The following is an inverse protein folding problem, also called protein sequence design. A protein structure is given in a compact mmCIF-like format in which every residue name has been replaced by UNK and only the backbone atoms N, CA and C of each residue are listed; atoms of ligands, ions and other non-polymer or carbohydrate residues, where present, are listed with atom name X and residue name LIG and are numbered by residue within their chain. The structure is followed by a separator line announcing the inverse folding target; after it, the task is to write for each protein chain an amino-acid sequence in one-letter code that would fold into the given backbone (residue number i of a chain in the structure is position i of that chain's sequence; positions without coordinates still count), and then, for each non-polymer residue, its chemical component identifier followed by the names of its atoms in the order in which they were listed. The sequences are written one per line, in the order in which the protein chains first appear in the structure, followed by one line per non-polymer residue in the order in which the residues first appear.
data_IF_071894470909
#
_entry.id   IF_071894470909
#
_cell.length_a   1.000
_cell.length_b   1.000
_cell.length_c   1.000
_cell.angle_alpha   90.00
_cell.angle_beta   90.00
_cell.angle_gamma   90.00
#
_symmetry.space_group_name_H-M   'P 1'
#
loop_
_entity.id
_entity.type
_entity.pdbx_description
1 polymer ?
#
# COMPACT_ATOMS: atom_id res chain seq x y z
N UNK A 1 24.12 74.58 9.89
CA UNK A 1 24.34 73.22 9.50
C UNK A 1 24.63 72.19 10.74
N UNK A 2 24.14 70.94 10.57
CA UNK A 2 23.65 69.88 11.19
C UNK A 2 24.54 69.18 11.99
N UNK A 3 24.37 69.09 13.02
CA UNK A 3 24.79 68.06 14.26
C UNK A 3 24.22 66.41 13.88
N UNK A 4 25.24 65.52 14.69
CA UNK A 4 25.02 64.40 15.18
C UNK A 4 24.49 63.39 13.98
N UNK A 5 25.62 62.12 14.39
CA UNK A 5 25.47 61.00 13.81
C UNK A 5 24.72 60.05 15.25
N UNK A 6 23.52 59.68 14.62
CA UNK A 6 22.76 58.99 15.91
C UNK A 6 22.69 57.34 14.55
N UNK A 7 23.39 56.48 15.49
CA UNK A 7 22.93 54.76 15.55
C UNK A 7 21.63 54.20 15.05
N UNK A 8 21.72 53.68 13.68
CA UNK A 8 20.39 52.76 13.37
C UNK A 8 20.41 51.15 13.77
N UNK A 9 19.50 50.69 15.03
CA UNK A 9 19.44 49.62 15.42
C UNK A 9 19.50 48.74 13.85
N UNK A 10 19.74 47.74 14.38
CA UNK A 10 19.22 46.77 13.26
C UNK A 10 18.42 45.85 14.09
N UNK A 11 17.15 45.85 13.37
CA UNK A 11 15.98 44.90 14.03
C UNK A 11 16.44 43.66 13.35
N UNK A 12 17.06 42.72 14.36
CA UNK A 12 16.80 41.25 14.14
C UNK A 12 15.05 40.98 13.69
N UNK A 13 14.49 40.67 12.64
CA UNK A 13 13.15 40.36 12.42
C UNK A 13 13.74 38.50 12.22
N UNK A 14 12.92 38.02 13.86
CA UNK A 14 12.51 36.68 13.95
C UNK A 14 11.86 36.16 12.52
N UNK A 15 12.64 35.71 11.58
CA UNK A 15 12.07 34.82 10.65
C UNK A 15 11.50 33.32 11.07
N UNK A 16 10.41 33.66 11.71
CA UNK A 16 9.77 31.77 12.63
C UNK A 16 9.35 31.57 11.02
N UNK A 17 10.58 30.43 10.60
CA UNK A 17 10.13 29.84 9.38
C UNK A 17 9.55 27.95 10.09
N UNK A 18 8.32 28.20 10.55
CA UNK A 18 7.63 26.91 11.57
C UNK A 18 6.13 27.05 9.83
N UNK A 19 6.86 26.85 8.75
CA UNK A 19 5.71 26.16 7.76
C UNK A 19 5.90 24.79 7.65
N UNK A 20 4.61 24.78 9.03
CA UNK A 20 4.13 23.26 8.78
C UNK A 20 3.68 22.72 6.97
N UNK A 21 4.43 21.60 6.87
CA UNK A 21 4.29 20.83 5.48
C UNK A 21 2.97 21.02 5.35
N UNK A 22 1.93 20.90 4.03
CA UNK A 22 0.54 20.76 4.10
C UNK A 22 0.12 19.70 4.79
N UNK A 23 -0.78 19.96 5.75
CA UNK A 23 -0.89 18.58 6.33
C UNK A 23 -2.03 18.01 5.42
N UNK A 24 -1.81 16.46 4.50
CA UNK A 24 -2.73 15.82 3.85
C UNK A 24 -3.49 15.19 5.05
N UNK A 25 -4.57 15.12 4.23
CA UNK A 25 -5.82 14.68 4.53
C UNK A 25 -5.82 13.55 5.36
N UNK A 26 -5.66 12.78 6.24
CA UNK A 26 -5.87 11.70 6.94
C UNK A 26 -5.98 10.55 5.82
N UNK A 27 -5.29 9.71 5.34
CA UNK A 27 -4.95 8.73 4.02
C UNK A 27 -5.69 7.60 4.97
N UNK A 28 -6.64 8.16 5.55
CA UNK A 28 -7.36 6.30 6.45
C UNK A 28 -8.40 5.92 5.68
N UNK A 29 -8.69 4.37 5.49
CA UNK A 29 -9.74 4.04 5.33
C UNK A 29 -10.18 2.64 6.26
N UNK A 30 -11.55 2.41 6.72
CA UNK A 30 -12.15 1.34 6.76
C UNK A 30 -13.44 0.53 5.93
N UNK A 31 -12.88 -0.71 5.68
CA UNK A 31 -13.61 -1.77 4.51
C UNK A 31 -13.99 -2.93 5.36
N UNK A 32 -15.50 -3.25 5.35
CA UNK A 32 -16.10 -4.63 5.87
C UNK A 32 -16.51 -4.91 4.67
N UNK A 33 -16.38 -5.97 3.89
CA UNK A 33 -17.01 -6.91 3.15
C UNK A 33 -16.99 -8.49 3.30
N UNK A 34 -18.31 -8.44 3.61
CA UNK A 34 -19.19 -9.73 4.05
C UNK A 34 -19.74 -10.31 2.59
N UNK A 35 -19.28 -11.51 2.25
CA UNK A 35 -20.08 -12.40 1.63
C UNK A 35 -20.11 -13.74 2.03
N UNK A 36 -21.26 -15.07 1.32
CA UNK A 36 -21.22 -16.24 1.87
C UNK A 36 -19.83 -17.21 2.02
N UNK A 37 -19.20 -16.86 1.55
CA UNK A 37 -17.50 -17.33 1.47
C UNK A 37 -16.80 -16.88 2.19
N UNK A 38 -16.63 -15.48 2.60
CA UNK A 38 -15.89 -14.93 3.25
C UNK A 38 -16.11 -13.35 4.01
N UNK A 39 -15.79 -13.28 4.92
CA UNK A 39 -15.80 -11.88 5.82
C UNK A 39 -14.45 -11.37 6.62
N UNK A 40 -14.50 -10.08 6.02
CA UNK A 40 -13.39 -9.40 5.95
C UNK A 40 -13.05 -7.97 6.25
N UNK A 41 -12.71 -7.57 7.51
CA UNK A 41 -11.62 -6.14 7.86
C UNK A 41 -10.89 -5.80 7.42
N UNK A 42 -10.77 -4.55 7.23
CA UNK A 42 -9.44 -4.14 6.97
C UNK A 42 -9.17 -2.51 7.05
N UNK A 43 -8.30 -2.03 7.98
CA UNK A 43 -8.15 -0.46 8.48
C UNK A 43 -6.96 -0.30 7.95
N UNK A 44 -6.51 1.00 7.19
CA UNK A 44 -5.61 0.96 6.29
C UNK A 44 -5.08 2.59 6.74
N UNK A 45 -4.04 2.98 7.08
CA UNK A 45 -3.48 4.33 7.04
C UNK A 45 -2.28 4.21 5.75
N UNK A 46 -2.17 4.98 4.98
CA UNK A 46 -0.98 4.69 3.79
C UNK A 46 -0.22 5.72 4.25
N UNK A 47 0.18 6.77 5.13
CA UNK A 47 1.14 7.45 6.13
C UNK A 47 1.75 6.85 7.23
N UNK A 48 1.38 5.56 7.34
CA UNK A 48 1.24 5.12 9.25
C UNK A 48 0.93 5.87 9.60
N UNK A 49 1.16 5.87 11.61
CA UNK A 49 0.14 6.17 12.57
C UNK A 49 -0.45 5.07 12.71
N UNK A 50 -1.02 5.60 14.25
CA UNK A 50 -2.22 4.63 15.28
C UNK A 50 -3.45 4.60 14.10
N UNK A 51 -3.71 2.80 13.94
CA UNK A 51 -5.18 2.80 13.49
C UNK A 51 -5.59 1.79 14.38
N UNK A 52 -7.09 1.22 14.06
CA UNK A 52 -7.61 -0.10 15.15
C UNK A 52 -9.21 -0.12 14.11
N UNK A 53 -8.98 -1.64 14.40
CA UNK A 53 -10.38 -1.88 15.06
C UNK A 53 -11.40 -2.36 15.78
N UNK A 54 -12.97 -1.50 15.09
CA UNK A 54 -13.22 -1.45 16.93
C UNK A 54 -13.94 -2.78 17.26
N UNK A 55 -14.25 -3.37 16.40
CA UNK A 55 -15.36 -4.56 16.29
C UNK A 55 -14.79 -5.72 15.33
N UNK A 56 -13.76 -6.45 16.23
CA UNK A 56 -13.30 -7.93 15.49
C UNK A 56 -14.14 -8.78 14.89
N UNK A 57 -13.91 -9.44 14.11
CA UNK A 57 -14.46 -10.25 13.61
C UNK A 57 -13.89 -11.93 14.13
N UNK A 58 -12.41 -11.69 14.50
CA UNK A 58 -11.98 -12.88 14.67
C UNK A 58 -12.49 -13.03 16.39
N UNK A 59 -12.41 -14.36 16.69
CA UNK A 59 -12.79 -14.84 17.91
C UNK A 59 -11.84 -14.75 18.63
N UNK A 60 -10.65 -15.07 18.40
CA UNK A 60 -9.12 -14.74 19.21
C UNK A 60 -8.38 -13.82 18.17
N UNK A 61 -8.20 -12.63 18.65
CA UNK A 61 -7.14 -11.64 18.24
C UNK A 61 -5.90 -11.87 17.89
N UNK A 62 -5.52 -13.25 17.31
CA UNK A 62 -4.79 -13.82 16.91
C UNK A 62 -4.07 -13.38 15.86
N UNK A 63 -2.84 -13.02 15.40
CA UNK A 63 -2.40 -12.50 14.00
C UNK A 63 -1.34 -12.77 13.89
N UNK A 64 -0.75 -13.41 12.78
CA UNK A 64 0.23 -14.30 12.25
C UNK A 64 1.72 -13.33 12.08
N UNK A 65 1.03 -12.30 11.00
CA UNK A 65 1.99 -11.24 10.33
C UNK A 65 1.95 -9.89 10.98
N UNK A 66 2.80 -9.96 12.34
CA UNK A 66 2.46 -8.05 13.40
C UNK A 66 4.00 -7.99 13.50
N UNK A 67 3.44 -6.38 13.16
CA UNK A 67 4.56 -5.39 13.66
C UNK A 67 4.12 -4.30 14.58
N UNK A 68 4.38 -3.63 15.53
CA UNK A 68 4.02 -2.52 15.90
C UNK A 68 5.13 -1.70 16.42
N UNK A 69 5.06 -0.88 15.85
CA UNK A 69 6.41 0.42 16.09
C UNK A 69 6.00 1.93 16.26
N UNK A 70 6.71 2.86 16.96
CA UNK A 70 6.22 4.26 16.60
C UNK A 70 5.73 4.91 15.31
N UNK A 71 5.89 4.08 14.61
CA UNK A 71 5.44 4.83 13.21
C UNK A 71 4.55 4.06 12.68
N UNK A 72 4.54 2.15 12.71
CA UNK A 72 3.75 1.48 11.99
C UNK A 72 2.73 0.34 13.10
N UNK A 73 1.33 0.18 12.55
CA UNK A 73 0.95 -0.88 13.27
C UNK A 73 0.23 -1.78 11.83
N UNK A 74 1.20 -3.01 11.39
CA UNK A 74 1.03 -4.23 11.08
C UNK A 74 0.28 -5.55 11.59
N UNK A 75 -1.23 -5.75 10.98
CA UNK A 75 -1.84 -6.99 11.97
C UNK A 75 -2.32 -7.55 10.74
N UNK A 76 -1.46 -8.94 10.14
CA UNK A 76 -3.01 -9.43 9.40
C UNK A 76 -2.74 -10.63 9.56
N UNK A 77 -4.12 -11.36 9.51
CA UNK A 77 -4.79 -12.48 9.02
C UNK A 77 -5.86 -12.51 8.34
N UNK A 78 -4.96 -13.64 7.24
CA UNK A 78 -6.10 -14.07 6.35
C UNK A 78 -6.17 -15.35 6.66
N UNK A 79 -5.67 -16.09 7.47
CA UNK A 79 -5.82 -17.50 7.41
C UNK A 79 -4.85 -18.27 6.09
N UNK A 80 -4.05 -17.53 5.55
CA UNK A 80 -3.16 -18.32 4.63
C UNK A 80 -1.77 -17.19 4.95
N UNK A 81 -0.83 -18.50 5.85
CA UNK A 81 -0.09 -17.65 6.63
C UNK A 81 1.27 -17.05 5.27
N UNK A 82 1.59 -17.92 4.18
CA UNK A 82 2.39 -16.88 2.95
C UNK A 82 1.82 -15.77 2.74
N UNK A 83 0.30 -15.66 2.28
CA UNK A 83 -0.21 -14.22 2.09
C UNK A 83 0.01 -13.14 2.94
N UNK A 84 -0.28 -13.99 4.24
CA UNK A 84 0.18 -12.59 5.38
C UNK A 84 1.26 -11.96 5.53
N UNK A 85 2.01 -12.76 5.13
CA UNK A 85 4.00 -12.46 4.97
C UNK A 85 4.02 -11.60 3.81
N UNK A 86 3.22 -12.12 2.30
CA UNK A 86 3.29 -10.76 1.23
C UNK A 86 2.90 -9.95 1.67
N UNK A 87 1.15 -9.35 2.34
CA UNK A 87 0.40 -8.24 2.40
C UNK A 87 1.41 -7.65 3.47
N UNK A 88 2.32 -8.51 4.58
CA UNK A 88 3.02 -7.47 5.74
C UNK A 88 4.12 -6.77 4.93
N UNK A 89 4.89 -7.56 4.30
CA UNK A 89 5.99 -7.15 3.50
C UNK A 89 5.77 -5.90 2.59
N UNK A 90 4.38 -5.85 1.99
CA UNK A 90 4.26 -4.57 1.31
C UNK A 90 3.60 -3.10 1.60
N UNK A 91 2.86 -3.84 2.95
CA UNK A 91 2.18 -2.40 4.31
C UNK A 91 3.78 -2.21 4.52
N UNK A 92 4.74 -3.00 5.03
CA UNK A 92 6.02 -2.50 5.75
C UNK A 92 7.00 -1.73 4.67
N UNK A 93 6.90 -1.92 3.64
CA UNK A 93 7.79 -1.09 2.64
C UNK A 93 7.38 0.06 2.27
N UNK A 94 5.79 -0.18 2.14
CA UNK A 94 5.03 1.14 1.86
C UNK A 94 4.68 1.74 2.50
N UNK A 95 5.29 2.13 4.07
CA UNK A 95 5.20 2.80 5.22
C UNK A 95 3.66 2.83 5.55
N UNK A 96 3.12 1.97 5.69
CA UNK A 96 1.78 1.93 6.04
C UNK A 96 1.48 1.05 7.26
N UNK A 97 -0.06 1.60 8.06
CA UNK A 97 -0.29 0.36 9.36
C UNK A 97 -1.44 0.14 8.37
N UNK A 98 -1.35 -1.38 8.27
CA UNK A 98 -2.72 -1.75 7.99
C UNK A 98 -3.05 -3.23 8.85
N UNK A 99 -4.59 -3.41 9.32
CA UNK A 99 -4.73 -4.52 9.85
C UNK A 99 -5.65 -5.26 9.01
N UNK A 100 -5.49 -6.30 8.80
CA UNK A 100 -6.34 -7.21 7.71
C UNK A 100 -6.97 -8.27 9.00
N UNK A 101 -8.33 -8.30 8.55
CA UNK A 101 -8.76 -9.57 9.59
C UNK A 101 -9.90 -10.67 8.21
N UNK A 102 -9.55 -11.71 8.09
CA UNK A 102 -10.23 -12.57 7.05
C UNK A 102 -10.81 -13.60 8.25
N UNK A 103 -12.24 -14.32 7.77
CA UNK A 103 -12.33 -15.20 8.32
C UNK A 103 -13.46 -16.13 6.43
N UNK A 104 -12.40 -17.24 5.72
CA UNK A 104 -12.91 -17.57 5.11
C UNK A 104 -13.14 -19.21 4.65
N UNK A 105 -13.37 -19.87 3.44
CA UNK A 105 -13.48 -20.97 3.25
C UNK A 105 -12.53 -22.04 2.94
N UNK A 106 -11.19 -21.92 3.89
CA UNK A 106 -10.32 -22.42 4.01
C UNK A 106 -10.18 -23.99 3.27
N UNK A 107 -11.26 -24.48 3.33
CA UNK A 107 -11.59 -26.07 4.09
C UNK A 107 -12.21 -26.60 2.08
N UNK A 108 -12.67 -25.74 1.12
CA UNK A 108 -12.21 -26.01 -0.39
C UNK A 108 -10.88 -25.58 -0.60
N UNK A 109 -10.33 -24.56 -0.78
CA UNK A 109 -9.14 -23.79 -1.34
C UNK A 109 -8.80 -22.71 -0.47
N UNK A 110 -7.63 -21.84 -1.03
CA UNK A 110 -7.34 -20.72 -0.62
C UNK A 110 -7.78 -19.62 -1.61
N UNK A 111 -8.66 -19.97 -2.85
CA UNK A 111 -9.40 -18.81 -3.93
C UNK A 111 -9.40 -17.86 -3.28
N UNK A 112 -10.99 -18.34 -3.08
CA UNK A 112 -11.92 -16.96 -2.49
C UNK A 112 -11.46 -15.97 -1.52
N UNK A 113 -10.61 -17.11 -0.64
CA UNK A 113 -9.86 -16.05 0.26
C UNK A 113 -8.63 -14.88 0.18
N UNK A 114 -8.33 -15.29 -0.78
CA UNK A 114 -7.26 -14.65 -1.43
C UNK A 114 -7.51 -13.48 -2.37
N UNK A 115 -8.62 -13.75 -3.49
CA UNK A 115 -8.72 -13.05 -4.07
C UNK A 115 -9.63 -12.04 -3.28
N UNK A 116 -10.48 -12.18 -2.75
CA UNK A 116 -11.57 -11.48 -1.95
C UNK A 116 -10.65 -10.33 -0.98
N UNK A 117 -9.38 -10.70 -0.15
CA UNK A 117 -8.72 -10.12 0.36
C UNK A 117 -8.15 -9.39 -0.27
N UNK A 118 -7.72 -9.21 -1.58
CA UNK A 118 -6.87 -8.91 -2.38
C UNK A 118 -8.19 -7.58 -2.81
N UNK A 119 -9.18 -7.82 -3.48
CA UNK A 119 -10.41 -7.02 -3.80
C UNK A 119 -10.80 -6.04 -2.19
N UNK A 120 -10.94 -6.21 -1.04
CA UNK A 120 -10.72 -5.56 -0.29
C UNK A 120 -10.10 -4.49 -0.04
N UNK A 121 -8.46 -4.91 0.12
CA UNK A 121 -6.92 -4.10 0.22
C UNK A 121 -7.78 -3.42 -0.85
N UNK A 122 -7.71 -3.96 -2.06
CA UNK A 122 -7.77 -2.56 -3.02
C UNK A 122 -8.67 -1.69 -2.90
N UNK A 123 -9.95 -1.90 -2.63
CA UNK A 123 -11.13 -0.95 -1.58
C UNK A 123 -10.80 0.15 -1.20
N UNK A 124 -9.93 -0.21 0.28
CA UNK A 124 -9.69 0.25 1.08
C UNK A 124 -8.55 0.98 0.66
N UNK A 125 -7.53 0.44 -0.06
CA UNK A 125 -6.68 1.19 -0.72
C UNK A 125 -7.31 2.60 -1.40
N UNK A 126 -8.19 2.64 -2.15
CA UNK A 126 -9.08 3.52 -2.97
C UNK A 126 -9.51 4.49 -2.24
N UNK A 127 -10.28 3.99 -1.12
CA UNK A 127 -10.87 4.93 -0.32
C UNK A 127 -9.72 5.53 0.16
N UNK A 128 -8.71 5.13 0.58
CA UNK A 128 -7.97 6.04 1.46
C UNK A 128 -6.88 7.01 1.08
N UNK A 129 -6.48 6.84 -0.19
CA UNK A 129 -6.14 7.55 -1.09
C UNK A 129 -6.63 8.85 -1.52
N UNK A 130 -8.27 8.68 -1.57
CA UNK A 130 -9.21 9.83 -2.06
C UNK A 130 -8.87 10.09 -3.75
N UNK A 131 -9.27 11.72 -3.70
CA UNK A 131 -8.89 12.28 -4.86
C UNK A 131 -7.18 12.52 -5.10
N UNK A 132 -6.53 11.58 -6.37
CA UNK A 132 -5.39 11.49 -7.07
C UNK A 132 -5.22 13.00 -7.66
N UNK A 133 -5.07 13.76 -6.55
CA UNK A 133 -4.46 15.43 -6.53
C UNK A 133 -3.02 16.15 -5.74
N UNK A 134 -2.02 16.68 -5.86
CA UNK A 134 -1.25 16.64 -5.25
C UNK A 134 0.12 15.80 -5.25
N UNK A 135 -0.24 14.09 -5.74
CA UNK A 135 0.77 13.42 -5.99
C UNK A 135 1.32 12.93 -7.38
N UNK A 136 2.36 11.97 -7.06
CA UNK A 136 3.30 12.31 -8.45
C UNK A 136 2.46 11.17 -9.04
N UNK A 137 1.31 10.58 -8.57
CA UNK A 137 0.69 9.70 -9.99
C UNK A 137 1.34 8.33 -9.95
N UNK A 138 2.48 8.66 -10.70
CA UNK A 138 3.58 7.33 -11.11
C UNK A 138 4.65 7.04 -10.26
N UNK A 139 4.59 5.82 -9.81
CA UNK A 139 5.59 5.21 -9.35
C UNK A 139 6.36 3.89 -10.03
N UNK A 140 7.80 4.10 -9.46
CA UNK A 140 8.37 2.70 -10.04
C UNK A 140 9.57 2.36 -9.23
N UNK A 141 8.94 0.63 -8.74
CA UNK A 141 10.14 0.21 -7.61
C UNK A 141 10.71 -0.88 -8.48
N UNK A 142 11.98 -1.37 -7.91
CA UNK A 142 12.76 -2.54 -7.94
C UNK A 142 12.96 -2.70 -6.90
N UNK A 143 12.69 -4.46 -6.39
CA UNK A 143 13.44 -4.96 -5.18
C UNK A 143 14.00 -5.83 -5.77
N UNK A 144 15.41 -6.17 -5.09
CA UNK A 144 15.98 -7.48 -5.10
C UNK A 144 15.26 -8.69 -3.85
N UNK A 145 15.43 -9.80 -4.06
CA UNK A 145 15.50 -10.75 -2.76
C UNK A 145 16.51 -11.77 -3.40
N UNK A 146 17.74 -11.70 -2.61
CA UNK A 146 18.80 -12.82 -2.86
C UNK A 146 18.79 -12.79 -4.25
N UNK A 147 19.24 -14.00 -4.99
CA UNK A 147 19.08 -13.91 -6.21
C UNK A 147 17.93 -13.34 -7.19
N UNK A 148 16.54 -13.43 -7.15
CA UNK A 148 15.35 -12.83 -7.57
C UNK A 148 15.68 -11.12 -7.40
N UNK A 149 14.90 -10.95 -8.59
CA UNK A 149 14.56 -9.26 -9.03
C UNK A 149 13.11 -8.76 -9.30
N UNK A 150 12.35 -8.37 -8.62
CA UNK A 150 11.21 -7.72 -9.66
C UNK A 150 11.37 -6.26 -9.78
N UNK A 151 10.45 -5.61 -10.80
CA UNK A 151 10.06 -4.49 -10.96
C UNK A 151 8.38 -4.40 -10.47
N UNK A 152 8.16 -3.31 -10.40
CA UNK A 152 6.57 -2.58 -10.43
C UNK A 152 6.58 -1.55 -10.81
N UNK A 153 5.46 -0.92 -11.60
CA UNK A 153 4.87 -0.15 -12.23
C UNK A 153 3.47 0.42 -11.96
N UNK A 154 3.45 1.73 -11.44
CA UNK A 154 1.87 2.02 -11.06
C UNK A 154 1.71 3.19 -11.63
N UNK A 155 0.34 3.48 -11.79
CA UNK A 155 -0.14 4.71 -12.28
C UNK A 155 -1.94 4.76 -11.97
N UNK A 156 -1.39 5.74 -10.81
CA UNK A 156 -2.87 6.07 -10.26
C UNK A 156 -3.93 6.96 -10.90
N UNK A 157 -4.07 5.68 -12.06
CA UNK A 157 -5.13 5.79 -13.37
C UNK A 157 -6.63 6.22 -13.57
N UNK A 158 -7.29 5.82 -12.05
CA UNK A 158 -8.56 5.13 -12.44
C UNK A 158 -9.50 4.49 -13.05
N UNK A 159 -8.21 3.65 -14.24
CA UNK A 159 -8.61 2.80 -15.17
C UNK A 159 -8.06 1.23 -14.48
N UNK A 160 -8.66 0.25 -14.21
CA UNK A 160 -7.86 -0.71 -13.66
C UNK A 160 -7.59 -1.69 -14.90
N UNK A 161 -6.58 -1.79 -14.41
CA UNK A 161 -5.63 -2.77 -15.66
C UNK A 161 -4.18 -3.06 -14.74
N UNK A 162 -3.68 -4.79 -15.46
CA UNK A 162 -2.68 -5.65 -14.37
C UNK A 162 -2.23 -6.03 -15.68
N UNK A 163 -0.80 -6.21 -15.58
CA UNK A 163 0.05 -6.95 -15.70
C UNK A 163 1.01 -7.92 -15.44
N UNK A 164 0.92 -9.28 -14.74
CA UNK A 164 1.60 -9.72 -13.86
C UNK A 164 2.50 -10.85 -14.45
N UNK A 165 3.56 -10.51 -14.40
CA UNK A 165 4.39 -11.89 -15.17
C UNK A 165 5.81 -12.08 -14.02
N UNK A 166 5.55 -13.22 -12.97
CA UNK A 166 5.81 -13.56 -12.01
C UNK A 166 6.73 -14.69 -12.31
N UNK A 167 6.61 -15.22 -13.39
CA UNK A 167 7.21 -16.70 -13.79
C UNK A 167 7.88 -17.86 -12.85
N UNK A 168 6.43 -17.67 -11.90
CA UNK A 168 6.33 -18.72 -10.33
C UNK A 168 6.34 -20.15 -11.52
N UNK A 169 6.99 -21.62 -10.35
CA UNK A 169 7.59 -22.43 -10.95
C UNK A 169 6.67 -23.48 -10.33
N UNK A 170 6.92 -23.49 -8.90
CA UNK A 170 5.86 -24.17 -8.02
C UNK A 170 4.44 -23.96 -8.11
N UNK A 171 3.71 -25.05 -7.69
CA UNK A 171 2.40 -25.20 -7.56
C UNK A 171 1.88 -24.13 -6.11
N UNK A 172 2.24 -24.72 -5.22
CA UNK A 172 2.19 -23.89 -3.76
C UNK A 172 3.43 -23.11 -3.17
N UNK A 173 3.42 -22.39 -2.42
CA UNK A 173 4.32 -21.45 -1.70
C UNK A 173 3.69 -21.82 0.26
N UNK A 174 4.25 -22.38 0.87
CA UNK A 174 3.49 -22.67 2.18
C UNK A 174 2.08 -23.15 1.61
N UNK A 175 0.98 -22.35 2.43
CA UNK A 175 -0.50 -22.82 2.00
C UNK A 175 -1.07 -22.22 0.64
N UNK A 176 -0.28 -20.98 0.06
CA UNK A 176 -0.91 -20.11 -0.76
C UNK A 176 -0.24 -20.63 -2.41
N UNK A 177 -1.04 -21.26 -3.34
CA UNK A 177 -1.33 -21.45 -4.58
C UNK A 177 -0.85 -20.58 -5.47
N UNK A 178 0.67 -20.92 -5.97
CA UNK A 178 1.52 -20.10 -6.74
C UNK A 178 0.12 -18.93 -7.49
N UNK A 179 -0.92 -19.83 -8.18
CA UNK A 179 -1.80 -19.12 -9.29
C UNK A 179 -2.76 -17.84 -8.60
N UNK A 180 -2.50 -18.12 -6.95
CA UNK A 180 -3.43 -16.87 -6.56
C UNK A 180 -2.42 -15.80 -6.36
N UNK A 181 -1.17 -15.79 -6.35
CA UNK A 181 -0.10 -14.38 -6.17
C UNK A 181 -0.49 -13.39 -7.37
N UNK A 182 -0.53 -13.60 -8.81
CA UNK A 182 -0.91 -12.55 -9.45
C UNK A 182 -2.31 -12.65 -9.55
N UNK A 183 -3.22 -13.22 -8.93
CA UNK A 183 -5.13 -12.91 -8.91
C UNK A 183 -4.43 -12.20 -8.09
N UNK A 184 -4.47 -12.73 -7.13
CA UNK A 184 -4.21 -11.31 -5.70
C UNK A 184 -4.05 -9.58 -6.23
N UNK A 185 -2.87 -9.70 -6.99
CA UNK A 185 -2.24 -8.49 -7.37
C UNK A 185 -3.21 -7.78 -8.76
N UNK A 186 -4.06 -8.45 -9.90
CA UNK A 186 -4.97 -8.33 -10.47
C UNK A 186 -6.60 -7.75 -9.87
N UNK A 187 -6.98 -8.72 -8.62
CA UNK A 187 -7.97 -8.24 -7.67
C UNK A 187 -7.68 -6.63 -7.03
N UNK A 188 -6.34 -6.76 -6.13
CA UNK A 188 -6.79 -5.54 -5.82
C UNK A 188 -6.05 -4.03 -6.99
N UNK A 189 -5.36 -4.66 -7.92
CA UNK A 189 -5.25 -3.11 -9.05
C UNK A 189 -6.97 -2.95 -9.36
N UNK A 190 -7.42 -4.13 -9.44
CA UNK A 190 -8.77 -3.88 -10.52
C UNK A 190 -9.91 -2.82 -9.10
N UNK A 191 -9.92 -3.13 -7.70
CA UNK A 191 -10.30 -2.65 -6.53
C UNK A 191 -9.86 -1.33 -6.39
N UNK A 192 -8.54 -0.88 -6.86
CA UNK A 192 -7.58 0.26 -6.05
C UNK A 192 -8.19 0.93 -7.77
N UNK A 193 -8.60 0.67 -8.80
CA UNK A 193 -8.79 1.33 -9.97
C UNK A 193 -7.00 2.06 -10.31
N UNK A 194 -6.26 0.93 -10.13
CA UNK A 194 -5.10 1.74 -10.79
C UNK A 194 -4.76 0.69 -12.23
N UNK A 195 -3.97 1.39 -12.99
CA UNK A 195 -2.82 0.60 -13.75
C UNK A 195 -1.35 -0.15 -12.83
N UNK A 196 -1.30 -1.45 -13.18
CA UNK A 196 -0.34 -2.04 -12.32
C UNK A 196 0.86 -2.84 -13.36
N UNK A 197 1.49 -3.16 -13.44
CA UNK A 197 2.60 -3.89 -13.81
C UNK A 197 3.80 -4.42 -13.05
N UNK A 198 4.09 -5.40 -13.12
CA UNK A 198 4.90 -6.64 -11.96
C UNK A 198 5.32 -7.44 -12.78
N UNK A 199 6.73 -7.47 -12.65
CA UNK A 199 7.53 -8.47 -13.51
C UNK A 199 8.33 -8.73 -12.82
N UNK A 200 8.62 -10.35 -12.81
CA UNK A 200 9.79 -10.96 -12.04
C UNK A 200 10.90 -11.32 -13.09
N UNK A 201 11.88 -10.04 -13.18
CA UNK A 201 12.75 -10.14 -14.53
C UNK A 201 14.32 -11.41 -14.24
N UNK A 202 13.92 -12.00 -12.94
CA UNK A 202 15.22 -13.05 -12.78
C UNK A 202 14.81 -13.95 -11.33
N UNK A 203 15.16 -14.98 -11.16
CA UNK A 203 15.17 -16.08 -9.77
C UNK A 203 14.91 -17.12 -10.10
N UNK A 204 15.53 -17.90 -8.81
CA UNK A 204 14.87 -19.50 -8.75
C UNK A 204 14.17 -20.01 -8.08
N UNK A 205 14.13 -19.17 -6.89
CA UNK A 205 13.33 -19.22 -6.03
C UNK A 205 12.20 -18.55 -5.94
N UNK A 206 10.91 -19.54 -5.57
CA UNK A 206 9.69 -18.64 -6.46
C UNK A 206 9.30 -17.93 -5.43
N UNK A 207 9.79 -18.19 -3.60
CA UNK A 207 9.35 -17.45 -2.25
C UNK A 207 10.04 -16.16 -2.71
N UNK A 208 11.44 -16.01 -3.14
CA UNK A 208 12.00 -14.65 -3.46
C UNK A 208 11.58 -13.69 -4.66
N UNK A 209 10.69 -14.46 -5.70
CA UNK A 209 9.72 -13.99 -6.74
C UNK A 209 9.42 -13.18 -6.18
N UNK A 210 7.91 -13.79 -5.56
CA UNK A 210 6.98 -13.22 -5.17
C UNK A 210 7.08 -12.63 -4.15
N UNK A 211 8.44 -12.85 -2.87
CA UNK A 211 8.71 -11.44 -1.64
C UNK A 211 8.96 -10.21 -2.44
N UNK A 212 9.92 -10.52 -3.09
CA UNK A 212 10.63 -9.67 -4.21
C UNK A 212 9.87 -8.58 -5.17
N UNK A 213 8.23 -9.25 -5.82
CA UNK A 213 7.44 -8.79 -6.41
C UNK A 213 6.42 -7.32 -5.25
N UNK A 214 6.50 -8.05 -4.54
CA UNK A 214 5.33 -7.65 -3.51
C UNK A 214 6.20 -6.34 -3.00
N UNK A 215 7.91 -6.22 -2.92
CA UNK A 215 8.46 -5.52 -2.03
C UNK A 215 8.61 -4.23 -3.26
N UNK A 216 8.83 -4.40 -4.66
CA UNK A 216 9.31 -3.64 -5.51
C UNK A 216 7.64 -2.88 -5.86
N UNK A 217 6.33 -3.57 -5.69
CA UNK A 217 5.14 -3.29 -5.85
C UNK A 217 4.88 -1.54 -4.44
N UNK A 218 5.24 -2.23 -3.07
CA UNK A 218 4.99 -1.28 -1.97
C UNK A 218 6.10 0.49 -1.99
N UNK A 219 7.50 -0.28 -3.20
CA UNK A 219 8.16 1.07 -3.29
C UNK A 219 7.57 1.62 -4.35
N UNK A 220 6.93 0.92 -5.90
CA UNK A 220 6.22 1.73 -6.63
C UNK A 220 4.85 2.43 -6.16
N UNK A 221 4.25 1.92 -5.19
CA UNK A 221 2.92 2.40 -4.30
C UNK A 221 3.36 3.90 -3.83
N UNK A 222 4.35 3.84 -2.86
CA UNK A 222 5.05 4.90 -1.88
C UNK A 222 5.29 6.11 -2.71
N UNK A 223 6.26 5.95 -3.85
CA UNK A 223 6.30 6.89 -4.51
C UNK A 223 5.17 7.15 -5.51
N UNK A 224 4.19 6.60 -6.13
CA UNK A 224 3.06 7.14 -6.95
C UNK A 224 2.16 7.97 -6.02
N UNK A 225 2.23 7.75 -4.50
CA UNK A 225 1.02 8.60 -3.83
C UNK A 225 2.06 9.64 -2.87
N UNK A 226 3.19 9.68 -3.45
CA UNK A 226 4.19 11.00 -2.95
C UNK A 226 4.16 12.38 -3.34
N UNK A 227 3.88 13.15 -2.79
CA UNK A 227 3.52 14.44 -3.11
C UNK A 227 4.47 14.86 -4.30
N UNK A 228 3.69 15.77 -4.74
CA UNK A 228 4.57 16.23 -6.57
C UNK A 228 4.76 17.59 -5.98
N UNK A 229 4.83 17.99 -5.23
CA UNK A 229 4.74 19.46 -4.63
C UNK A 229 4.25 20.64 -5.27
N UNK A 230 3.32 20.05 -5.53
CA UNK A 230 1.78 20.74 -6.28
C UNK A 230 0.27 20.64 -5.61
N UNK A 231 -0.52 21.35 -5.44
CA UNK A 231 -1.96 20.83 -5.51
C UNK A 231 -2.91 20.86 -6.33
N UNK A 232 -2.03 20.10 -7.62
CA UNK A 232 -2.88 19.88 -8.82
C UNK A 232 -3.16 18.72 -9.47
N UNK A 233 -3.94 18.36 -10.40
CA UNK A 233 -4.35 16.98 -10.41
C UNK A 233 -3.41 16.46 -11.47
N UNK A 234 -2.45 15.67 -11.42
CA UNK A 234 -1.84 14.91 -12.62
C UNK A 234 -2.56 14.65 -13.65
N UNK A 235 -3.07 15.20 -14.54
CA UNK A 235 -3.61 14.93 -15.48
C UNK A 235 -4.30 15.70 -16.72
N UNK A 236 -3.98 15.76 -17.98
CA UNK A 236 -3.71 16.66 -19.40
C UNK A 236 -5.77 16.32 -19.43
N UNK A 237 -6.17 15.57 -19.05
CA UNK A 237 -7.73 15.59 -18.99
C UNK A 237 -8.47 16.35 -17.81
N UNK A 238 -7.55 16.88 -17.11
CA UNK A 238 -8.18 17.66 -15.58
C UNK A 238 -8.93 16.98 -14.46
N UNK A 239 -9.27 15.67 -14.75
CA UNK A 239 -9.83 15.21 -14.02
C UNK A 239 -8.93 13.30 -13.82
N UNK A 240 -9.40 12.82 -12.74
CA UNK A 240 -9.08 11.35 -12.55
C UNK A 240 -9.84 11.08 -11.28
N UNK A 241 -11.25 10.30 -11.68
CA UNK A 241 -11.96 10.28 -11.11
C UNK A 241 -11.71 8.53 -10.02
#
# INVERSE_FOLDING_TARGET
MTEEFKKRKVENGDVNSNGSAPTHPERKAFISRITNETKIQISISLHGGPITIEKSILENKSYDATQSTSSQIISINTGVGFLDHMIHALAKHGGWSLIVECIGDLHIDDHHTTEDVGIALGMAFKDALGQVRGVKRFGSGYAPLDEALSRAVVDLSNRPYSVIELGLKREKIGDLSCEMIPHFLESFAESSRITLHVDCLRGFNDHHRAESAFKALAIAIKESISSNGTNEVPSTKGVLM
#
